data_IF_773963056544
#
_entry.id   IF_773963056544
#
_cell.length_a   1.000
_cell.length_b   1.000
_cell.length_c   1.000
_cell.angle_alpha   90.00
_cell.angle_beta   90.00
_cell.angle_gamma   90.00
#
_symmetry.space_group_name_H-M   'P 1'
#
loop_
_entity.id
_entity.type
_entity.pdbx_description
1 polymer ?
#
# COMPACT_ATOMS: atom_id res chain seq x y z
N UNK A 1 -25.37 -7.68 14.05
CA UNK A 1 -24.59 -6.97 15.31
C UNK A 1 -24.23 -5.70 15.31
N UNK A 2 -24.78 -5.12 16.12
CA UNK A 2 -24.24 -3.05 16.14
C UNK A 2 -22.85 -2.84 15.97
N UNK A 3 -21.76 -3.39 15.88
CA UNK A 3 -20.09 -3.11 15.71
C UNK A 3 -19.44 -3.91 14.21
N UNK A 4 -20.14 -4.80 13.29
CA UNK A 4 -19.80 -5.92 12.67
C UNK A 4 -19.12 -4.75 11.24
N UNK A 5 -19.19 -3.59 10.76
CA UNK A 5 -18.49 -2.90 10.41
C UNK A 5 -17.02 -2.84 10.92
N UNK A 6 -16.93 -2.88 12.05
CA UNK A 6 -15.73 -2.42 12.89
C UNK A 6 -14.59 -3.67 12.43
N UNK A 7 -15.35 -4.77 12.62
CA UNK A 7 -14.57 -6.07 12.04
C UNK A 7 -14.10 -6.28 10.92
N UNK A 8 -14.74 -5.67 9.73
CA UNK A 8 -14.65 -5.46 8.63
C UNK A 8 -13.42 -4.41 7.97
N UNK A 9 -13.05 -3.32 8.86
CA UNK A 9 -12.28 -2.10 9.04
C UNK A 9 -11.17 -3.14 9.83
N UNK A 10 -11.31 -3.67 10.61
CA UNK A 10 -10.11 -4.37 10.98
C UNK A 10 -9.42 -5.29 9.92
N UNK A 11 -10.11 -6.21 9.44
CA UNK A 11 -9.83 -7.25 8.25
C UNK A 11 -9.01 -6.21 7.32
N UNK A 12 -10.03 -5.45 6.79
CA UNK A 12 -8.99 -4.78 5.70
C UNK A 12 -7.76 -3.82 6.34
N UNK A 13 -7.76 -3.84 7.24
CA UNK A 13 -6.23 -2.93 7.84
C UNK A 13 -5.37 -4.40 7.80
N UNK A 14 -5.78 -5.36 8.18
CA UNK A 14 -4.78 -6.63 8.23
C UNK A 14 -4.49 -7.20 6.89
N UNK A 15 -5.63 -7.37 5.95
CA UNK A 15 -5.35 -7.72 4.53
C UNK A 15 -4.30 -6.71 3.75
N UNK A 16 -4.91 -5.35 3.97
CA UNK A 16 -3.57 -4.57 3.52
C UNK A 16 -2.43 -4.43 3.69
N UNK A 17 -2.34 -4.15 5.30
CA UNK A 17 -0.99 -4.26 6.17
C UNK A 17 -0.18 -5.48 5.45
N UNK A 18 -0.64 -6.64 5.50
CA UNK A 18 0.08 -7.56 5.14
C UNK A 18 0.37 -8.03 3.97
N UNK A 19 0.19 -6.92 2.88
CA UNK A 19 0.07 -7.03 1.40
C UNK A 19 1.04 -6.72 0.88
N UNK A 20 1.76 -5.84 1.25
CA UNK A 20 2.59 -4.71 0.75
C UNK A 20 4.01 -6.13 1.29
N UNK A 21 4.50 -7.03 2.46
CA UNK A 21 5.14 -7.87 3.14
C UNK A 21 5.20 -8.96 2.15
N UNK A 22 3.90 -9.00 1.75
CA UNK A 22 3.79 -10.71 0.86
C UNK A 22 3.72 -10.71 -0.19
N UNK A 23 3.44 -9.75 -0.84
CA UNK A 23 3.86 -9.35 -2.61
C UNK A 23 5.41 -9.06 -2.72
N UNK A 24 5.92 -8.72 -1.62
CA UNK A 24 7.46 -8.72 -1.26
C UNK A 24 8.33 -9.76 -1.84
N UNK A 25 7.83 -10.73 -0.86
CA UNK A 25 8.36 -11.83 -0.66
C UNK A 25 8.23 -12.46 -1.96
N UNK A 26 7.28 -12.94 -1.98
CA UNK A 26 6.80 -13.92 -3.31
C UNK A 26 7.57 -13.16 -5.02
N UNK A 27 7.45 -11.79 -4.52
CA UNK A 27 7.82 -11.29 -5.90
C UNK A 27 9.55 -11.47 -5.72
N UNK A 28 10.41 -11.63 -4.41
CA UNK A 28 11.61 -12.24 -4.92
C UNK A 28 11.87 -13.89 -4.67
N UNK A 29 11.17 -14.39 -4.40
CA UNK A 29 11.10 -15.90 -4.77
C UNK A 29 10.71 -15.96 -5.53
N UNK A 30 9.69 -15.32 -7.09
CA UNK A 30 9.54 -15.62 -7.92
C UNK A 30 10.93 -15.02 -9.14
N UNK A 31 11.47 -14.13 -8.43
CA UNK A 31 12.81 -13.64 -9.47
C UNK A 31 14.02 -14.57 -9.12
N UNK A 32 14.54 -15.45 -10.16
CA UNK A 32 15.37 -16.46 -10.49
C UNK A 32 16.61 -15.81 -10.42
N UNK A 33 17.07 -14.55 -11.09
CA UNK A 33 17.81 -13.86 -11.47
C UNK A 33 18.09 -12.33 -11.01
N UNK A 34 19.08 -11.66 -10.60
CA UNK A 34 19.50 -10.84 -9.81
C UNK A 34 18.36 -9.52 -10.68
N UNK A 35 18.32 -8.49 -11.14
CA UNK A 35 17.83 -7.85 -12.29
C UNK A 35 16.37 -7.84 -13.01
N UNK A 36 16.09 -9.45 -13.13
CA UNK A 36 15.15 -9.79 -13.86
C UNK A 36 13.62 -9.37 -13.63
N UNK A 37 12.58 -8.97 -14.64
CA UNK A 37 11.09 -8.10 -14.24
C UNK A 37 10.25 -9.57 -14.22
N UNK A 38 10.78 -10.44 -14.66
CA UNK A 38 9.93 -11.48 -14.66
C UNK A 38 9.20 -12.01 -13.55
N UNK A 39 10.01 -11.91 -12.25
CA UNK A 39 9.49 -11.78 -10.99
C UNK A 39 7.78 -11.38 -10.66
N UNK A 40 8.47 -10.57 -11.04
CA UNK A 40 7.37 -9.05 -10.94
C UNK A 40 6.35 -9.13 -12.09
N UNK A 41 6.05 -9.54 -13.35
CA UNK A 41 5.28 -9.24 -13.94
C UNK A 41 4.72 -10.97 -13.26
N UNK A 42 5.35 -11.49 -12.76
CA UNK A 42 4.11 -12.85 -12.42
C UNK A 42 3.80 -12.48 -10.91
N UNK A 43 4.14 -11.74 -10.41
CA UNK A 43 3.70 -11.16 -8.90
C UNK A 43 2.01 -10.72 -9.75
N UNK A 44 2.20 -9.89 -10.31
CA UNK A 44 0.65 -8.95 -10.83
C UNK A 44 0.02 -10.14 -11.47
N UNK A 45 0.48 -10.71 -12.35
CA UNK A 45 -0.88 -11.68 -12.50
C UNK A 45 -1.26 -12.85 -11.70
N UNK A 46 -0.22 -13.18 -10.49
CA UNK A 46 -0.86 -13.95 -8.76
C UNK A 46 -1.89 -12.94 -8.30
N UNK A 47 -1.35 -11.83 -8.52
CA UNK A 47 -2.43 -10.69 -7.60
C UNK A 47 -3.97 -10.98 -8.45
N UNK A 48 -3.78 -10.79 -9.85
CA UNK A 48 -4.69 -10.08 -11.27
C UNK A 48 -5.72 -11.24 -10.99
N UNK A 49 -5.02 -12.60 -11.21
CA UNK A 49 -5.86 -14.39 -10.75
C UNK A 49 -6.90 -14.05 -9.55
N UNK A 50 -5.74 -13.81 -8.41
CA UNK A 50 -6.61 -13.41 -6.53
C UNK A 50 -7.62 -12.65 -6.63
N UNK A 51 -7.84 -11.30 -7.63
CA UNK A 51 -8.63 -10.60 -7.51
C UNK A 51 -9.82 -10.65 -8.47
N UNK A 52 -9.40 -11.84 -9.73
CA UNK A 52 -10.59 -12.32 -10.62
C UNK A 52 -11.70 -13.18 -9.34
N UNK A 53 -10.63 -14.39 -9.17
CA UNK A 53 -11.51 -15.24 -8.29
C UNK A 53 -12.49 -14.87 -7.33
N UNK A 54 -11.72 -14.03 -6.04
CA UNK A 54 -12.52 -13.09 -5.07
C UNK A 54 -13.33 -11.83 -5.29
N UNK A 55 -13.12 -11.26 -6.06
CA UNK A 55 -14.03 -9.90 -6.73
C UNK A 55 -15.11 -10.36 -7.73
N UNK A 56 -15.22 -11.29 -8.21
CA UNK A 56 -15.29 -11.26 -9.66
C UNK A 56 -16.23 -13.07 -9.08
N UNK A 57 -15.51 -14.30 -8.96
CA UNK A 57 -15.96 -15.20 -9.26
C UNK A 57 -16.90 -15.59 -7.93
N UNK A 58 -16.40 -14.97 -6.40
CA UNK A 58 -17.23 -15.68 -5.10
C UNK A 58 -18.78 -14.67 -5.10
N UNK A 59 -18.96 -12.92 -5.67
CA UNK A 59 -19.78 -12.00 -5.60
C UNK A 59 -20.73 -12.66 -6.54
N UNK A 60 -20.12 -13.30 -7.98
CA UNK A 60 -21.16 -14.09 -9.19
C UNK A 60 -21.50 -15.46 -8.10
N UNK A 61 -20.95 -16.18 -7.46
CA UNK A 61 -21.25 -17.45 -7.30
C UNK A 61 -22.32 -17.30 -6.03
N UNK A 62 -22.11 -16.05 -5.24
CA UNK A 62 -23.50 -15.48 -4.35
C UNK A 62 -24.44 -15.28 -5.01
N UNK A 63 -24.56 -14.52 -6.08
CA UNK A 63 -25.78 -14.06 -6.60
C UNK A 63 -26.22 -15.30 -7.62
N UNK A 64 -25.66 -16.06 -7.88
CA UNK A 64 -26.20 -17.31 -8.83
C UNK A 64 -26.80 -18.34 -8.09
N UNK A 65 -26.57 -18.28 -6.63
CA UNK A 65 -26.70 -19.49 -5.78
C UNK A 65 -28.31 -18.91 -5.39
N UNK A 66 -28.18 -17.37 -5.60
CA UNK A 66 -29.74 -17.23 -5.25
C UNK A 66 -29.87 -16.71 -3.38
N UNK A 67 -28.64 -16.60 -2.69
CA UNK A 67 -28.25 -15.87 -1.53
C UNK A 67 -28.33 -13.98 -1.23
N UNK A 68 -28.30 -14.00 -2.56
CA UNK A 68 -28.17 -12.59 -2.78
C UNK A 68 -29.17 -11.98 -4.10
N UNK A 69 -29.85 -10.81 -3.62
CA UNK A 69 -30.71 -10.80 -4.63
C UNK A 69 -29.50 -9.69 -5.81
N UNK A 70 -30.52 -9.89 -7.03
CA UNK A 70 -29.68 -8.54 -7.92
C UNK A 70 -30.51 -6.94 -7.84
N UNK A 71 -29.44 -6.01 -8.08
CA UNK A 71 -29.77 -4.68 -7.93
C UNK A 71 -31.32 -4.66 -9.08
N UNK A 72 -32.47 -3.74 -8.43
CA UNK A 72 -33.38 -3.43 -9.19
C UNK A 72 -32.90 -2.59 -10.16
N UNK A 73 -31.89 -1.78 -10.05
CA UNK A 73 -31.89 -0.70 -11.13
C UNK A 73 -30.33 -0.87 -11.49
N UNK A 74 -30.37 -0.97 -12.85
CA UNK A 74 -28.50 -0.71 -12.90
C UNK A 74 -28.04 0.43 -13.43
N UNK A 75 -27.46 1.19 -12.67
CA UNK A 75 -27.07 2.63 -12.37
C UNK A 75 -25.98 3.02 -13.46
N UNK A 76 -26.23 3.25 -14.64
CA UNK A 76 -24.81 3.67 -15.79
C UNK A 76 -23.37 4.11 -14.36
N UNK A 77 -23.69 5.29 -14.06
CA UNK A 77 -22.72 5.71 -13.16
C UNK A 77 -22.56 5.11 -12.04
N UNK A 78 -23.17 4.18 -11.38
CA UNK A 78 -22.63 3.14 -10.16
C UNK A 78 -22.18 1.98 -10.67
N UNK A 79 -22.09 1.51 -12.08
CA UNK A 79 -21.39 0.73 -12.18
C UNK A 79 -19.96 1.48 -13.03
N UNK A 80 -20.17 2.59 -14.17
CA UNK A 80 -18.62 3.40 -13.91
C UNK A 80 -18.06 3.81 -12.83
N UNK A 81 -18.47 4.15 -11.50
CA UNK A 81 -17.52 4.41 -10.71
C UNK A 81 -17.40 3.29 -10.11
N UNK A 82 -18.01 1.93 -10.22
CA UNK A 82 -17.61 1.27 -9.08
C UNK A 82 -16.47 -0.07 -9.91
N UNK A 83 -16.23 0.43 -11.19
CA UNK A 83 -14.88 -0.33 -12.02
C UNK A 83 -13.85 0.65 -11.89
N UNK A 84 -14.35 2.11 -12.28
CA UNK A 84 -12.84 3.25 -11.76
C UNK A 84 -12.36 2.62 -10.60
N UNK A 85 -13.67 2.56 -9.08
CA UNK A 85 -12.56 2.31 -8.00
C UNK A 85 -11.77 0.39 -8.34
N UNK A 86 -12.39 -0.09 -8.68
CA UNK A 86 -11.53 -1.06 -9.40
C UNK A 86 -9.99 -1.23 -9.67
N UNK A 87 -10.42 -0.20 -10.91
CA UNK A 87 -8.94 0.51 -12.10
C UNK A 87 -8.24 1.23 -10.75
N UNK A 88 -8.46 1.84 -9.64
CA UNK A 88 -7.55 2.69 -9.37
C UNK A 88 -7.07 1.42 -8.23
N UNK A 89 -7.41 0.55 -7.65
CA UNK A 89 -6.99 -0.51 -6.37
C UNK A 89 -5.84 -1.51 -7.34
N UNK A 90 -6.36 -1.81 -8.91
CA UNK A 90 -5.27 -2.53 -9.39
C UNK A 90 -4.15 -1.53 -9.68
N UNK A 91 -4.27 -0.26 -10.15
CA UNK A 91 -3.33 0.82 -10.59
C UNK A 91 -2.29 0.51 -9.18
N UNK A 92 -3.39 0.87 -7.88
CA UNK A 92 -2.21 1.03 -6.31
C UNK A 92 -1.35 -0.32 -5.74
N UNK A 93 -2.37 -1.57 -6.66
CA UNK A 93 -1.29 -2.99 -6.56
C UNK A 93 -0.17 -3.01 -7.15
N UNK A 94 0.03 -2.84 -8.34
CA UNK A 94 0.76 -2.42 -9.27
C UNK A 94 2.06 -1.61 -9.02
N UNK A 95 1.39 -0.39 -8.56
CA UNK A 95 2.51 0.66 -8.46
C UNK A 95 3.50 0.22 -6.94
N UNK A 96 2.76 -1.10 -6.01
CA UNK A 96 3.47 -1.51 -5.06
C UNK A 96 4.26 -2.21 -5.08
N UNK A 97 4.04 -3.00 -5.99
CA UNK A 97 5.21 -4.81 -7.16
C UNK A 97 6.29 -3.49 -7.57
N UNK A 98 5.89 -2.24 -8.29
CA UNK A 98 6.93 -1.41 -9.13
C UNK A 98 7.88 -0.52 -8.22
N UNK A 99 7.52 0.17 -7.31
CA UNK A 99 7.74 0.77 -5.90
C UNK A 99 8.49 -0.35 -4.77
N UNK A 100 8.42 -1.46 -4.99
CA UNK A 100 9.63 -2.56 -4.25
C UNK A 100 10.36 -2.88 -5.07
N UNK A 101 10.54 -2.91 -7.04
CA UNK A 101 11.97 -2.98 -7.45
C UNK A 101 12.76 -1.80 -7.09
N UNK A 102 11.78 -1.05 -7.60
CA UNK A 102 12.77 0.30 -7.69
C UNK A 102 13.66 1.18 -6.44
N UNK A 103 12.87 0.60 -4.90
CA UNK A 103 13.31 0.35 -3.72
C UNK A 103 14.77 -0.48 -3.94
N UNK A 104 14.55 -1.31 -4.30
CA UNK A 104 16.01 -2.48 -4.38
C UNK A 104 16.88 -1.97 -5.63
N UNK A 105 16.78 -1.66 -6.59
CA UNK A 105 17.11 -0.76 -7.70
C UNK A 105 18.30 0.15 -7.08
N UNK A 106 17.54 0.91 -6.28
CA UNK A 106 17.93 1.94 -5.98
C UNK A 106 19.14 1.76 -4.67
N UNK A 107 18.81 0.99 -3.67
CA UNK A 107 19.77 -0.37 -2.49
C UNK A 107 20.93 -0.54 -3.13
N UNK A 108 20.70 -1.08 -4.70
CA UNK A 108 21.78 -1.36 -5.09
C UNK A 108 23.07 -0.60 -5.61
N UNK A 109 22.19 0.10 -6.13
CA UNK A 109 23.20 1.72 -7.33
C UNK A 109 24.16 2.48 -5.93
N UNK A 110 23.41 2.50 -4.62
CA UNK A 110 23.85 3.43 -3.72
C UNK A 110 24.77 1.80 -2.51
N UNK A 111 24.94 0.89 -3.25
CA UNK A 111 25.84 -0.41 -2.28
C UNK A 111 25.09 -0.49 -0.58
N UNK A 112 23.67 -0.32 -0.64
CA UNK A 112 22.98 -0.78 0.28
C UNK A 112 22.06 -2.07 0.41
N UNK A 113 21.90 -2.31 1.61
CA UNK A 113 21.41 -3.93 1.34
C UNK A 113 19.92 -3.92 1.18
N UNK A 114 19.16 -4.55 0.38
CA UNK A 114 17.79 -4.41 -0.59
C UNK A 114 16.72 -3.97 0.80
N UNK A 115 16.80 -4.03 1.67
CA UNK A 115 15.97 -4.08 2.69
C UNK A 115 15.76 -2.58 2.59
N UNK A 116 17.08 -1.73 2.74
CA UNK A 116 17.17 -0.31 3.40
C UNK A 116 15.94 0.87 3.18
N UNK A 117 15.28 0.77 1.46
CA UNK A 117 14.61 1.64 0.88
C UNK A 117 13.32 0.66 0.92
N UNK A 118 13.11 -0.45 0.87
CA UNK A 118 11.87 -0.92 0.78
C UNK A 118 11.11 -0.96 2.24
N UNK A 119 11.59 -0.84 3.14
CA UNK A 119 10.55 -0.37 4.55
C UNK A 119 10.09 0.87 4.76
N UNK A 120 10.13 1.81 3.51
CA UNK A 120 9.61 2.81 3.87
C UNK A 120 7.79 3.06 2.53
N UNK A 121 7.70 1.42 1.92
CA UNK A 121 7.38 1.58 0.96
C UNK A 121 5.71 1.84 1.47
N UNK A 122 5.39 0.73 2.62
CA UNK A 122 4.29 0.44 3.14
C UNK A 122 3.78 1.50 4.24
N UNK A 123 4.72 2.44 5.17
CA UNK A 123 4.28 3.56 5.99
C UNK A 123 3.97 4.60 5.00
N UNK A 124 4.69 5.17 3.81
CA UNK A 124 4.64 6.25 2.87
C UNK A 124 3.12 6.07 2.49
N UNK A 125 3.05 4.83 2.00
CA UNK A 125 1.68 4.30 1.31
C UNK A 125 0.49 4.83 1.94
N UNK A 126 0.26 4.29 3.28
CA UNK A 126 -1.10 3.97 4.14
C UNK A 126 -0.38 5.30 5.19
N UNK A 127 0.15 6.17 5.42
CA UNK A 127 0.12 7.24 5.79
C UNK A 127 -0.16 8.62 4.66
N UNK A 128 -0.34 8.31 3.23
CA UNK A 128 -0.66 9.16 2.31
C UNK A 128 -1.74 9.01 2.23
N UNK A 129 -2.20 7.71 2.15
CA UNK A 129 -3.70 7.23 1.88
C UNK A 129 -4.81 8.06 2.37
N UNK A 130 -4.73 7.88 3.81
CA UNK A 130 -6.05 8.69 4.31
C UNK A 130 -5.99 10.23 4.33
N UNK A 131 -4.29 11.08 4.20
CA UNK A 131 -4.97 12.45 3.54
C UNK A 131 -5.60 12.63 2.60
N UNK A 132 -5.41 11.86 1.07
CA UNK A 132 -5.36 11.88 -0.11
C UNK A 132 -6.77 11.65 0.22
N UNK A 133 -7.23 10.79 0.84
CA UNK A 133 -9.49 10.20 0.33
C UNK A 133 -9.90 11.47 1.19
N UNK A 134 -9.25 12.05 2.49
CA UNK A 134 -10.16 13.22 2.88
C UNK A 134 -9.94 14.34 2.31
N UNK A 135 -8.77 14.54 1.73
CA UNK A 135 -8.77 15.87 0.84
C UNK A 135 -9.58 15.43 -0.14
N UNK A 136 -9.85 14.68 -1.40
CA UNK A 136 -10.51 13.68 -2.06
C UNK A 136 -12.16 14.23 -1.94
N UNK A 137 -12.20 14.05 -0.65
CA UNK A 137 -13.49 13.77 -0.05
C UNK A 137 -14.32 15.06 0.24
N UNK A 138 -13.03 16.57 0.54
CA UNK A 138 -13.76 17.66 0.82
C UNK A 138 -14.18 18.02 -0.14
N UNK A 139 -13.82 17.86 -1.27
CA UNK A 139 -14.39 18.39 -2.87
C UNK A 139 -15.30 18.09 -3.68
N UNK A 140 -15.21 16.52 -3.00
CA UNK A 140 -16.11 15.08 -3.95
C UNK A 140 -17.21 14.84 -2.65
N UNK A 141 -18.41 15.31 -2.88
CA UNK A 141 -19.42 15.01 -1.96
C UNK A 141 -20.68 14.91 -2.97
N UNK A 142 -21.94 13.57 -2.76
CA UNK A 142 -22.98 13.65 -3.26
C UNK A 142 -23.83 14.15 -2.62
N UNK A 143 -24.34 15.04 -3.39
CA UNK A 143 -25.53 15.83 -2.78
C UNK A 143 -26.72 15.15 -3.26
N UNK A 144 -28.11 15.23 -2.27
CA UNK A 144 -29.02 14.46 -2.68
C UNK A 144 -30.17 15.53 -3.37
N UNK A 145 -29.80 15.29 -5.30
CA UNK A 145 -30.12 16.48 -6.28
C UNK A 145 -29.67 16.11 -7.73
N UNK A 146 -28.73 14.83 -7.52
CA UNK A 146 -28.39 14.42 -9.21
C UNK A 146 -26.94 15.44 -9.67
N UNK A 147 -27.11 16.44 -9.40
CA UNK A 147 -25.38 17.06 -9.39
C UNK A 147 -24.09 15.99 -9.35
N UNK A 148 -23.69 15.56 -10.64
CA UNK A 148 -23.09 14.40 -10.30
C UNK A 148 -21.48 14.85 -10.30
N UNK A 149 -20.93 16.36 -10.21
CA UNK A 149 -19.23 16.50 -10.27
C UNK A 149 -19.98 17.76 -9.58
N UNK A 150 -20.21 18.13 -8.24
CA UNK A 150 -19.30 18.86 -7.16
C UNK A 150 -18.48 18.87 -6.64
N UNK A 151 -17.48 20.44 -7.39
CA UNK A 151 -16.45 20.52 -6.73
C UNK A 151 -16.55 21.75 -5.78
N UNK A 152 -16.65 21.52 -4.43
CA UNK A 152 -17.17 22.86 -3.84
C UNK A 152 -17.06 22.54 -2.32
N UNK A 153 -16.35 23.44 -1.68
CA UNK A 153 -16.12 23.68 0.16
C UNK A 153 -17.46 23.48 0.53
N UNK A 154 -17.95 23.00 0.81
CA UNK A 154 -19.58 23.42 1.57
C UNK A 154 -19.32 23.72 2.73
N UNK A 155 -17.78 23.48 3.72
CA UNK A 155 -17.82 23.76 4.86
C UNK A 155 -16.52 23.27 5.21
N UNK A 156 -15.54 24.77 5.51
CA UNK A 156 -14.41 24.71 5.48
C UNK A 156 -14.16 24.17 6.76
N UNK A 157 -12.87 22.98 6.45
CA UNK A 157 -12.66 22.46 7.44
C UNK A 157 -11.97 22.61 8.64
N UNK A 158 -12.53 22.41 10.06
CA UNK A 158 -12.30 23.24 11.01
C UNK A 158 -10.33 22.24 11.40
N UNK A 159 -10.07 23.43 12.29
CA UNK A 159 -8.49 23.02 12.34
C UNK A 159 -8.28 21.75 12.83
N UNK A 160 -8.75 20.53 13.26
CA UNK A 160 -8.90 19.58 13.44
C UNK A 160 -8.88 18.42 12.59
N UNK A 161 -8.73 19.13 10.79
CA UNK A 161 -8.37 18.38 10.49
C UNK A 161 -7.17 17.91 9.86
N UNK A 162 -6.33 19.61 10.09
CA UNK A 162 -5.16 19.93 9.58
C UNK A 162 -4.31 19.97 10.82
N UNK A 163 -4.61 19.95 12.18
CA UNK A 163 -4.12 18.72 13.01
C UNK A 163 -3.89 17.47 12.97
N UNK A 164 -5.00 16.69 12.55
CA UNK A 164 -5.17 15.32 12.38
C UNK A 164 -4.21 15.00 10.75
N UNK A 165 -3.79 15.63 10.03
CA UNK A 165 -2.85 15.48 8.84
C UNK A 165 -1.88 15.47 9.36
N UNK A 166 -1.53 16.86 10.52
CA UNK A 166 0.11 16.50 10.96
C UNK A 166 0.42 15.18 11.87
N UNK A 167 -0.86 14.82 12.38
CA UNK A 167 -0.63 14.26 13.47
C UNK A 167 -0.35 12.53 12.46
N UNK A 168 -1.18 12.57 11.25
CA UNK A 168 -0.51 11.53 10.64
C UNK A 168 0.50 11.44 9.95
N UNK A 169 1.14 12.42 9.41
CA UNK A 169 2.75 13.04 9.27
C UNK A 169 3.33 12.54 10.34
N UNK A 170 3.21 13.02 11.19
CA UNK A 170 4.30 13.00 12.49
C UNK A 170 4.17 11.41 12.96
N UNK A 171 2.94 10.47 12.66
CA UNK A 171 2.69 8.98 13.38
C UNK A 171 3.71 8.10 11.95
N UNK A 172 3.35 8.66 10.49
CA UNK A 172 4.38 7.99 9.68
C UNK A 172 6.05 8.44 9.81
N UNK A 173 5.96 9.38 10.06
CA UNK A 173 7.48 10.03 10.51
C UNK A 173 8.24 9.08 11.64
N UNK A 174 7.34 8.91 12.89
CA UNK A 174 7.72 8.02 13.85
C UNK A 174 7.99 6.72 13.73
N UNK A 175 7.24 6.01 12.59
CA UNK A 175 7.13 4.41 12.45
C UNK A 175 8.35 4.50 11.18
N UNK A 176 8.80 5.36 10.81
CA UNK A 176 9.95 6.03 9.74
C UNK A 176 11.07 5.81 10.32
N UNK A 177 11.28 6.73 11.29
CA UNK A 177 12.12 7.07 12.25
C UNK A 177 12.31 5.81 13.45
N UNK A 178 12.18 5.16 13.86
CA UNK A 178 12.22 4.13 14.20
C UNK A 178 12.58 3.15 13.81
N UNK A 179 12.09 2.56 12.27
CA UNK A 179 12.48 2.02 11.36
C UNK A 179 14.18 2.29 11.10
N UNK A 180 14.87 3.03 10.93
CA UNK A 180 16.00 3.81 10.56
C UNK A 180 16.71 3.37 11.25
N UNK A 181 16.12 3.76 12.85
CA UNK A 181 16.77 3.47 13.93
C UNK A 181 17.45 1.76 14.34
N UNK A 182 15.98 1.08 13.91
CA UNK A 182 16.31 -0.25 14.19
C UNK A 182 17.09 -1.14 12.84
N UNK A 183 17.66 -0.45 11.92
CA UNK A 183 17.83 -0.80 10.54
C UNK A 183 19.82 -0.10 11.49
N UNK A 184 19.99 0.98 11.53
CA UNK A 184 21.24 2.04 12.04
C UNK A 184 21.95 0.55 13.40
N UNK A 185 21.14 -0.12 14.07
CA UNK A 185 21.39 -0.71 14.72
C UNK A 185 21.89 -2.27 14.89
N UNK A 186 21.91 -2.47 13.67
CA UNK A 186 21.87 -3.63 12.67
C UNK A 186 23.22 -3.59 11.93
N UNK A 187 24.29 -2.59 12.32
CA UNK A 187 26.17 -2.68 12.29
C UNK A 187 26.63 -3.94 11.84
N UNK A 188 27.28 -3.83 11.56
CA UNK A 188 28.26 -5.51 10.74
C UNK A 188 28.79 -6.34 11.84
N UNK A 189 28.65 -7.92 12.30
CA UNK A 189 29.30 -8.59 13.15
C UNK A 189 30.80 -7.74 12.96
N UNK A 190 31.15 -7.42 14.46
CA UNK A 190 32.77 -7.17 14.43
C UNK A 190 33.73 -8.19 13.58
N UNK A 191 34.19 -7.60 12.55
CA UNK A 191 35.10 -7.76 11.90
C UNK A 191 36.83 -7.95 13.19
N UNK A 192 37.42 -8.70 13.31
CA UNK A 192 38.42 -8.15 14.18
C UNK A 192 38.98 -6.95 14.04
N UNK A 193 39.79 -5.89 14.83
CA UNK A 193 40.35 -5.29 14.87
C UNK A 193 41.79 -5.45 14.16
N UNK A 194 41.84 -5.09 12.51
CA UNK A 194 42.89 -4.76 12.62
C UNK A 194 44.27 -3.55 13.56
N UNK A 195 45.02 -4.70 14.27
CA UNK A 195 46.14 -4.47 14.73
C UNK A 195 46.82 -3.53 13.82
N UNK A 196 47.34 -1.93 14.16
CA UNK A 196 48.14 -0.97 13.48
C UNK A 196 49.66 -1.54 13.38
N UNK A 197 50.49 -1.63 11.92
CA UNK A 197 51.34 -2.08 11.59
C UNK A 197 52.72 -1.57 12.89
N UNK A 198 53.01 -2.50 13.72
CA UNK A 198 54.20 -2.49 14.23
C UNK A 198 55.43 -2.08 13.25
N UNK A 199 55.69 -0.84 13.37
CA UNK A 199 56.94 -0.54 13.11
C UNK A 199 58.26 -1.43 13.33
N UNK A 200 59.00 -2.42 12.56
CA UNK A 200 60.46 -2.63 13.10
C UNK A 200 61.08 -1.44 12.43
N UNK A 201 62.21 -2.04 13.31
CA UNK A 201 63.50 -1.44 13.03
C UNK A 201 64.05 0.16 14.08
N UNK A 202 64.84 -0.21 14.93
CA UNK A 202 66.16 -0.46 14.99
C UNK A 202 67.02 -0.70 16.35
#
# INVERSE_FOLDING_TARGET
MKYEWLAFVILAGLAWGTYVPIIFYGGQELTGKPGDLGGRLMSILCVGLAYFLVAVLLPAGVMFSGMASWPETFSPSGLSFSGLAGVAGAVGAICVIFASKAAVDAAKASNLPPASFRIYIAPLIFGLAPVINTLVSLFWHPRKGGEFLHFGLETVPGWQLWAGIVGVAGGAFLVLLSKEESESQKGPPGGPAKSGPQVAGS
#
